data_IF_362930316038
#
_entry.id   IF_362930316038
#
_cell.length_a   1.000
_cell.length_b   1.000
_cell.length_c   1.000
_cell.angle_alpha   90.00
_cell.angle_beta   90.00
_cell.angle_gamma   90.00
#
_symmetry.space_group_name_H-M   'P 1'
#
loop_
_entity.id
_entity.type
_entity.pdbx_description
1 polymer ?
#
# COMPACT_ATOMS: atom_id res chain seq x y z
N UNK A 1 9.75 -18.75 3.56
CA UNK A 1 9.36 -17.10 3.05
C UNK A 1 9.96 -17.12 1.47
N UNK A 2 9.02 -15.85 0.48
CA UNK A 2 8.86 -15.99 -0.69
C UNK A 2 9.33 -15.30 -1.16
N UNK A 3 10.24 -14.95 -2.53
CA UNK A 3 10.41 -13.76 -3.31
C UNK A 3 9.91 -13.53 -4.69
N UNK A 4 9.08 -12.40 -4.70
CA UNK A 4 8.26 -11.98 -6.25
C UNK A 4 9.29 -10.72 -7.04
N UNK A 5 9.07 -11.08 -7.98
CA UNK A 5 10.07 -10.43 -8.93
C UNK A 5 9.02 -10.45 -10.43
N UNK A 6 9.31 -9.43 -10.28
CA UNK A 6 8.74 -8.43 -12.05
C UNK A 6 9.80 -8.35 -12.68
N UNK A 7 8.91 -8.73 -14.25
CA UNK A 7 10.27 -9.10 -15.37
C UNK A 7 9.57 -7.75 -16.06
N UNK A 8 9.53 -7.18 -16.59
CA UNK A 8 9.68 -5.85 -17.04
C UNK A 8 9.37 -6.14 -18.60
N UNK A 9 10.93 -6.53 -19.13
CA UNK A 9 10.73 -7.30 -20.41
C UNK A 9 10.15 -8.13 -20.66
N UNK A 10 9.60 -9.48 -19.83
CA UNK A 10 8.75 -10.54 -20.47
C UNK A 10 7.21 -9.95 -19.96
N UNK A 11 7.21 -9.31 -18.94
CA UNK A 11 5.73 -8.82 -18.50
C UNK A 11 5.25 -10.07 -17.85
N UNK A 12 5.87 -10.74 -16.61
CA UNK A 12 5.72 -11.94 -16.17
C UNK A 12 6.13 -11.59 -14.17
N UNK A 13 4.96 -11.87 -13.44
CA UNK A 13 5.50 -11.86 -12.16
C UNK A 13 5.88 -13.82 -11.70
N UNK A 14 7.07 -13.46 -11.39
CA UNK A 14 7.69 -14.58 -10.59
C UNK A 14 7.75 -14.57 -9.40
N UNK A 15 7.49 -15.64 -8.74
CA UNK A 15 7.37 -15.89 -7.41
C UNK A 15 7.67 -17.68 -6.79
N UNK A 16 9.05 -17.18 -6.20
CA UNK A 16 9.95 -18.77 -5.63
C UNK A 16 10.01 -18.48 -4.15
N UNK A 17 9.78 -19.78 -3.76
CA UNK A 17 10.74 -19.66 -2.55
C UNK A 17 12.09 -19.27 -1.92
N UNK A 18 12.25 -19.08 -0.98
CA UNK A 18 13.75 -18.58 -0.45
C UNK A 18 14.01 -19.86 0.58
N UNK A 19 13.56 -20.32 1.33
CA UNK A 19 13.52 -21.46 2.09
C UNK A 19 13.09 -22.55 1.53
N UNK A 20 13.93 -23.58 1.50
CA UNK A 20 13.42 -24.99 1.71
C UNK A 20 12.86 -25.59 3.13
N UNK A 21 11.66 -26.04 2.67
CA UNK A 21 10.77 -26.74 4.19
C UNK A 21 10.03 -25.70 4.72
N UNK A 22 9.83 -24.48 4.34
CA UNK A 22 8.52 -23.34 5.15
C UNK A 22 7.37 -23.96 4.75
N UNK A 23 6.41 -24.02 5.64
CA UNK A 23 5.10 -24.17 5.51
C UNK A 23 4.10 -23.50 5.58
N UNK A 24 4.98 -22.00 4.77
CA UNK A 24 3.84 -21.01 4.40
C UNK A 24 3.45 -20.93 2.69
N UNK A 25 2.25 -20.86 3.09
CA UNK A 25 1.05 -21.16 1.67
C UNK A 25 1.99 -20.32 0.76
N UNK A 26 2.32 -20.36 -0.52
CA UNK A 26 2.19 -19.48 -2.01
C UNK A 26 1.52 -18.00 -1.96
N UNK A 27 2.03 -16.93 -2.07
CA UNK A 27 1.39 -15.80 -1.71
C UNK A 27 0.63 -16.12 -3.52
N UNK A 28 -0.77 -15.89 -3.54
CA UNK A 28 -1.27 -15.95 -4.92
C UNK A 28 -1.30 -14.19 -5.24
N UNK A 29 -1.29 -13.87 -6.42
CA UNK A 29 -2.16 -12.65 -7.45
C UNK A 29 -3.26 -12.30 -7.00
N UNK A 30 -3.54 -11.25 -6.69
CA UNK A 30 -4.91 -10.57 -6.65
C UNK A 30 -4.54 -10.29 -8.44
N UNK A 31 -5.95 -10.16 -9.10
CA UNK A 31 -6.12 -9.71 -10.12
C UNK A 31 -7.58 -8.89 -10.36
N UNK A 32 -7.30 -7.85 -10.57
CA UNK A 32 -8.51 -6.79 -10.66
C UNK A 32 -8.95 -6.32 -12.34
N UNK A 33 -10.12 -6.39 -12.83
CA UNK A 33 -10.58 -6.46 -14.18
C UNK A 33 -11.20 -4.82 -14.34
N UNK A 34 -10.48 -4.37 -15.30
CA UNK A 34 -11.68 -2.84 -15.93
C UNK A 34 -12.94 -2.99 -16.12
N UNK A 35 -13.47 -4.27 -16.16
CA UNK A 35 -14.60 -4.53 -15.75
C UNK A 35 -15.45 -4.59 -14.88
N UNK A 36 -14.76 -4.48 -13.28
CA UNK A 36 -15.00 -4.24 -11.93
C UNK A 36 -14.51 -2.48 -12.17
N UNK A 37 -14.78 -1.78 -12.53
CA UNK A 37 -14.83 -0.25 -12.95
C UNK A 37 -16.13 0.27 -12.59
N UNK A 38 -16.67 1.21 -11.74
CA UNK A 38 -18.06 2.51 -12.11
C UNK A 38 -17.61 2.47 -13.40
N UNK A 39 -19.04 3.07 -13.85
CA UNK A 39 -19.36 3.51 -15.02
C UNK A 39 -20.09 4.79 -15.28
N UNK A 40 -19.95 5.45 -13.90
CA UNK A 40 -20.67 7.10 -14.19
C UNK A 40 -20.13 8.05 -15.35
N UNK A 41 -20.90 8.60 -15.99
CA UNK A 41 -21.07 9.40 -17.29
C UNK A 41 -19.88 10.82 -16.74
N UNK A 42 -19.89 11.04 -15.90
CA UNK A 42 -19.23 12.27 -14.97
C UNK A 42 -17.96 12.25 -14.94
N UNK A 43 -17.66 10.55 -14.63
CA UNK A 43 -16.24 10.16 -14.35
C UNK A 43 -15.30 9.80 -16.25
N UNK A 44 -15.99 9.99 -17.15
CA UNK A 44 -15.53 9.26 -18.19
C UNK A 44 -14.52 9.58 -18.90
N UNK A 45 -14.04 10.73 -18.48
CA UNK A 45 -12.35 10.83 -18.61
C UNK A 45 -11.15 10.37 -17.87
N UNK A 46 -11.14 10.00 -16.58
CA UNK A 46 -10.57 9.41 -15.87
C UNK A 46 -10.71 7.84 -16.00
N UNK A 47 -11.82 7.17 -16.33
CA UNK A 47 -12.12 5.67 -16.46
C UNK A 47 -11.18 5.66 -17.86
N UNK A 48 -11.76 6.44 -18.94
CA UNK A 48 -10.86 6.17 -20.06
C UNK A 48 -9.31 5.57 -19.98
N UNK A 49 -8.83 6.63 -19.16
CA UNK A 49 -7.22 6.44 -18.84
C UNK A 49 -7.08 5.17 -18.28
N UNK A 50 -7.92 5.02 -16.81
CA UNK A 50 -8.04 3.96 -15.97
C UNK A 50 -7.74 2.59 -17.07
N UNK A 51 -8.88 2.10 -17.75
CA UNK A 51 -9.16 0.80 -18.38
C UNK A 51 -7.89 0.63 -19.40
N UNK A 52 -7.11 1.34 -20.03
CA UNK A 52 -5.99 1.24 -20.73
C UNK A 52 -4.74 1.04 -20.15
N UNK A 53 -4.82 0.46 -18.82
CA UNK A 53 -4.12 -0.05 -17.42
C UNK A 53 -4.30 -1.69 -17.82
N UNK A 54 -5.33 -1.98 -18.59
CA UNK A 54 -5.68 -3.67 -18.43
C UNK A 54 -6.02 -4.18 -17.49
N UNK A 55 -5.45 -5.41 -16.73
CA UNK A 55 -6.00 -6.31 -15.87
C UNK A 55 -4.54 -6.02 -14.64
N UNK A 56 -5.06 -5.41 -13.69
CA UNK A 56 -4.01 -5.06 -12.61
C UNK A 56 -3.96 -6.41 -11.47
N UNK A 57 -2.78 -6.35 -11.72
CA UNK A 57 -1.91 -7.78 -10.74
C UNK A 57 -1.27 -6.93 -9.42
N UNK A 58 -1.77 -7.48 -8.35
CA UNK A 58 -1.28 -7.31 -7.03
C UNK A 58 -0.92 -8.78 -6.58
N UNK A 59 0.35 -8.21 -5.63
CA UNK A 59 0.55 -9.33 -4.38
C UNK A 59 -0.13 -8.12 -3.39
N UNK A 60 -0.67 -9.05 -2.43
CA UNK A 60 -0.96 -9.00 -0.95
C UNK A 60 -0.22 -8.75 -0.28
N UNK A 61 0.22 -7.91 0.73
CA UNK A 61 1.37 -7.90 1.82
C UNK A 61 1.21 -8.86 2.79
N UNK A 62 2.00 -10.06 2.64
CA UNK A 62 2.02 -11.37 3.50
C UNK A 62 1.69 -11.24 4.92
N UNK A 63 2.52 -10.16 5.11
CA UNK A 63 2.82 -9.30 6.38
C UNK A 63 2.10 -8.20 7.16
N UNK A 64 1.16 -8.54 8.37
CA UNK A 64 0.20 -7.39 8.73
C UNK A 64 1.31 -6.51 9.59
N UNK A 65 2.47 -7.22 10.23
CA UNK A 65 3.62 -6.39 10.80
C UNK A 65 4.16 -5.09 9.92
N UNK A 66 4.49 -5.60 8.80
CA UNK A 66 5.26 -4.84 7.22
C UNK A 66 4.14 -3.79 7.04
N UNK A 67 2.58 -3.98 6.89
CA UNK A 67 1.96 -3.30 6.34
C UNK A 67 1.66 -1.70 7.20
N UNK A 68 1.29 -1.94 8.70
CA UNK A 68 1.12 -1.51 9.41
C UNK A 68 2.66 -0.54 9.74
N UNK A 69 3.51 -1.11 9.73
CA UNK A 69 5.04 -0.39 10.16
C UNK A 69 5.23 0.26 8.43
N UNK A 70 5.01 -0.03 7.68
CA UNK A 70 4.93 0.75 6.05
C UNK A 70 4.38 2.01 6.25
N UNK A 71 2.90 1.78 6.54
CA UNK A 71 1.84 2.93 6.84
C UNK A 71 2.00 3.53 7.71
N UNK A 72 2.80 3.43 9.05
CA UNK A 72 2.86 4.40 9.81
C UNK A 72 4.20 5.49 9.01
N UNK A 73 5.19 4.52 8.56
CA UNK A 73 6.35 5.56 7.82
C UNK A 73 6.24 6.34 6.51
N UNK A 74 4.59 6.51 6.30
CA UNK A 74 4.47 7.09 5.29
C UNK A 74 3.66 8.15 6.05
N UNK A 75 3.26 8.22 7.52
CA UNK A 75 2.54 9.58 7.81
C UNK A 75 3.45 10.62 7.69
N UNK A 76 2.55 11.54 7.10
CA UNK A 76 2.78 13.21 7.21
C UNK A 76 4.29 13.44 6.28
N UNK A 77 4.71 12.71 5.19
CA UNK A 77 5.63 12.66 4.11
C UNK A 77 5.61 12.44 2.96
N UNK A 78 5.82 12.85 1.85
CA UNK A 78 6.03 12.64 0.43
C UNK A 78 6.08 11.37 0.45
N UNK A 79 5.51 10.36 -0.81
CA UNK A 79 6.13 9.28 -1.20
C UNK A 79 7.81 8.95 -1.68
N UNK A 80 8.92 10.17 -1.99
CA UNK A 80 10.07 10.26 -2.01
C UNK A 80 10.50 9.92 -0.69
N UNK A 81 9.83 10.80 0.70
CA UNK A 81 10.83 11.05 1.60
C UNK A 81 9.77 9.56 2.48
N UNK A 82 9.25 8.79 2.38
CA UNK A 82 8.62 7.65 2.98
C UNK A 82 9.04 6.58 2.44
N UNK A 83 9.58 6.38 1.04
CA UNK A 83 10.63 5.40 0.35
C UNK A 83 11.93 5.80 1.13
N UNK A 84 12.60 6.66 1.43
CA UNK A 84 13.94 6.62 1.90
C UNK A 84 14.00 6.55 3.27
N UNK A 85 12.69 6.84 4.70
CA UNK A 85 12.59 6.24 5.77
C UNK A 85 12.46 4.84 5.64
N UNK A 86 11.84 4.60 4.66
CA UNK A 86 11.38 2.93 4.79
C UNK A 86 13.00 2.01 4.52
N UNK A 87 13.89 2.62 3.42
CA UNK A 87 15.19 2.00 2.91
C UNK A 87 15.56 2.06 4.47
N UNK A 88 16.36 3.26 4.97
CA UNK A 88 17.08 3.70 6.11
C UNK A 88 16.59 2.37 6.96
N UNK A 89 15.34 2.61 7.54
CA UNK A 89 14.99 2.02 9.06
C UNK A 89 15.09 0.64 8.56
N UNK A 90 14.65 -0.38 7.53
CA UNK A 90 14.39 -1.80 7.24
C UNK A 90 16.21 -2.49 7.09
N UNK A 91 16.99 -1.16 6.25
CA UNK A 91 18.52 -1.21 6.00
C UNK A 91 19.27 -1.40 7.57
N UNK A 92 18.62 -0.61 8.44
CA UNK A 92 19.71 -0.61 9.70
C UNK A 92 19.22 -1.45 10.96
N UNK A 93 17.99 -1.68 10.80
CA UNK A 93 17.49 -2.55 11.83
C UNK A 93 16.54 -3.72 11.67
N UNK A 94 16.28 -4.20 9.99
CA UNK A 94 15.62 -5.32 9.65
C UNK A 94 16.86 -6.32 9.05
N UNK A 95 16.42 -7.73 9.48
CA UNK A 95 17.05 -8.91 9.53
C UNK A 95 17.02 -8.73 8.32
N UNK A 96 18.62 -9.20 7.04
CA UNK A 96 18.91 -9.14 5.67
C UNK A 96 18.85 -10.45 5.68
N UNK A 97 18.13 -10.71 4.55
CA UNK A 97 17.51 -11.86 3.53
C UNK A 97 18.89 -12.22 2.05
N UNK A 98 19.67 -12.98 1.92
CA UNK A 98 19.96 -12.78 0.85
C UNK A 98 19.35 -13.87 -0.86
N UNK A 99 19.12 -13.42 -1.05
CA UNK A 99 18.37 -13.41 -2.58
C UNK A 99 19.13 -13.50 -3.88
N UNK A 100 18.67 -14.33 -4.80
CA UNK A 100 19.28 -13.90 -6.48
C UNK A 100 18.90 -12.87 -7.07
N UNK A 101 18.26 -11.71 -6.51
CA UNK A 101 18.57 -10.59 -6.76
C UNK A 101 19.13 -9.74 -5.89
N UNK A 102 19.53 -9.84 -4.82
CA UNK A 102 20.62 -9.09 -3.69
C UNK A 102 20.15 -9.45 -2.74
N UNK A 103 20.81 -9.41 -1.79
CA UNK A 103 20.20 -8.86 -0.61
C UNK A 103 19.18 -7.62 0.15
N UNK A 104 18.25 -7.89 0.77
CA UNK A 104 17.11 -7.69 0.33
C UNK A 104 16.90 -7.61 2.88
N UNK A 105 16.89 -6.03 3.27
CA UNK A 105 16.62 -6.40 4.62
C UNK A 105 14.52 -6.60 4.60
N UNK A 106 14.21 -7.14 5.76
CA UNK A 106 12.69 -7.22 5.80
C UNK A 106 12.87 -6.27 6.70
N UNK A 107 11.19 -6.10 7.29
CA UNK A 107 11.06 -5.22 8.19
C UNK A 107 11.16 -6.29 10.03
N UNK A 108 11.95 -4.84 10.65
CA UNK A 108 12.68 -5.23 11.75
C UNK A 108 11.35 -5.38 12.49
N UNK A 109 11.55 -6.81 13.48
CA UNK A 109 10.86 -7.31 14.31
C UNK A 109 9.64 -6.07 15.50
N UNK A 110 8.80 -6.65 15.96
CA UNK A 110 8.06 -5.71 17.04
C UNK A 110 9.11 -5.58 18.10
N UNK A 111 9.66 -6.48 18.51
CA UNK A 111 10.83 -6.88 19.61
C UNK A 111 11.75 -5.69 19.36
N UNK A 112 12.55 -5.91 18.38
CA UNK A 112 13.73 -5.06 17.92
C UNK A 112 13.42 -3.54 17.86
N UNK A 113 12.02 -3.09 17.17
CA UNK A 113 11.56 -2.01 17.33
C UNK A 113 11.31 -1.00 18.54
N UNK A 114 10.92 -2.26 19.92
CA UNK A 114 11.04 -2.03 20.93
C UNK A 114 12.16 -1.19 21.98
N UNK A 115 13.03 -2.37 21.12
CA UNK A 115 14.73 -2.25 21.97
C UNK A 115 15.34 -1.16 21.43
N UNK A 116 14.80 -0.43 20.20
CA UNK A 116 15.51 0.84 19.79
C UNK A 116 15.21 2.49 20.94
N UNK A 117 16.42 2.78 20.73
CA UNK A 117 16.87 4.38 21.97
C UNK A 117 16.14 5.35 20.84
N UNK A 118 15.68 6.34 21.59
CA UNK A 118 15.10 7.69 20.38
C UNK A 118 16.14 7.95 19.34
N UNK A 119 17.67 8.12 19.82
CA UNK A 119 19.03 8.53 18.93
C UNK A 119 19.06 6.82 17.82
N UNK A 120 19.04 6.06 18.03
CA UNK A 120 18.36 4.92 17.19
C UNK A 120 17.58 5.46 15.98
N UNK A 121 16.01 5.62 16.57
CA UNK A 121 14.89 6.51 15.66
C UNK A 121 15.00 7.67 14.91
N UNK A 122 16.06 8.42 15.80
CA UNK A 122 16.79 9.60 14.57
C UNK A 122 17.87 9.29 14.03
N UNK A 123 18.31 8.57 13.63
CA UNK A 123 19.91 8.08 12.94
C UNK A 123 19.32 8.02 11.76
N UNK A 124 17.98 7.30 11.38
CA UNK A 124 16.80 6.90 10.10
C UNK A 124 16.19 7.42 10.04
N UNK A 125 15.73 8.92 10.56
CA UNK A 125 14.87 9.92 9.83
C UNK A 125 13.72 9.38 10.50
N UNK A 126 13.53 8.52 11.31
CA UNK A 126 12.30 8.29 12.08
C UNK A 126 12.12 8.54 13.58
N UNK A 127 12.49 9.35 13.75
CA UNK A 127 12.35 10.05 14.87
C UNK A 127 10.64 10.51 15.74
N UNK A 128 10.18 10.83 14.60
CA UNK A 128 8.97 11.19 14.49
C UNK A 128 7.87 9.89 14.70
N UNK A 129 7.61 9.22 14.20
CA UNK A 129 7.63 7.82 13.69
C UNK A 129 7.63 6.72 15.42
N UNK A 130 8.64 6.88 16.03
CA UNK A 130 9.05 6.50 17.12
C UNK A 130 7.76 5.65 18.21
N UNK A 131 6.97 6.76 18.67
CA UNK A 131 5.90 6.58 19.19
C UNK A 131 5.13 5.92 18.72
N UNK A 132 4.24 6.04 17.65
CA UNK A 132 3.48 5.17 16.96
C UNK A 132 4.18 3.71 16.80
N UNK A 133 5.27 3.58 16.22
CA UNK A 133 5.57 2.08 16.09
C UNK A 133 6.16 1.25 17.42
N UNK A 134 6.46 1.74 18.10
CA UNK A 134 6.41 1.45 19.86
C UNK A 134 4.91 1.00 20.26
N UNK A 135 3.84 2.14 20.24
CA UNK A 135 2.59 1.49 20.06
C UNK A 135 2.27 0.71 19.48
N UNK A 136 2.15 0.58 18.26
CA UNK A 136 2.24 -0.77 17.53
C UNK A 136 2.67 -2.05 17.72
N UNK A 137 4.20 -2.07 17.80
CA UNK A 137 4.69 -2.99 18.29
C UNK A 137 4.40 -3.69 19.50
N UNK A 138 4.18 -2.69 20.59
CA UNK A 138 3.32 -3.81 21.55
C UNK A 138 2.06 -4.09 21.29
N UNK A 139 1.58 -3.26 20.57
CA UNK A 139 0.11 -3.79 20.76
C UNK A 139 -0.05 -4.86 19.48
N UNK A 140 0.88 -5.45 18.98
CA UNK A 140 1.01 -6.40 17.38
C UNK A 140 1.24 -7.44 18.28
N UNK A 141 2.57 -7.85 19.16
CA UNK A 141 3.06 -8.69 20.21
C UNK A 141 1.47 -9.35 20.99
N UNK A 142 0.70 -8.65 21.38
CA UNK A 142 -0.22 -8.76 22.24
C UNK A 142 -1.70 -9.56 21.42
N UNK A 143 -1.70 -9.08 20.26
CA UNK A 143 -3.11 -9.04 19.58
C UNK A 143 -2.56 -9.41 17.98
N UNK A 144 -1.45 -9.55 17.43
CA UNK A 144 -0.93 -9.99 15.86
C UNK A 144 -2.10 -10.73 15.27
N UNK A 145 -1.76 -12.10 15.99
CA UNK A 145 -2.51 -13.57 15.86
C UNK A 145 -4.40 -12.98 15.33
N UNK A 146 -4.97 -12.15 16.53
CA UNK A 146 -6.22 -11.85 16.29
C UNK A 146 -6.70 -10.87 15.59
N UNK A 147 -5.58 -9.88 14.89
CA UNK A 147 -5.79 -8.98 14.12
C UNK A 147 -6.02 -9.60 12.53
N UNK A 148 -4.92 -10.58 12.00
CA UNK A 148 -4.61 -11.48 11.47
C UNK A 148 -5.78 -12.00 10.73
N UNK A 149 -6.51 -12.30 11.62
CA UNK A 149 -7.43 -13.09 11.12
C UNK A 149 -8.86 -12.15 11.16
N UNK A 150 -9.20 -10.97 10.86
CA UNK A 150 -9.65 -9.99 10.52
C UNK A 150 -10.40 -9.73 9.54
N UNK A 151 -11.52 -9.48 9.15
CA UNK A 151 -11.90 -8.72 7.64
C UNK A 151 -11.12 -7.39 7.77
N UNK A 152 -10.81 -6.48 6.66
CA UNK A 152 -10.53 -4.83 6.72
C UNK A 152 -11.01 -4.17 7.49
N UNK A 153 -12.87 -3.85 7.58
CA UNK A 153 -13.33 -2.84 8.67
C UNK A 153 -12.54 -3.32 9.98
N UNK A 154 -13.08 -4.77 10.24
CA UNK A 154 -12.82 -4.52 11.69
C UNK A 154 -11.54 -4.46 12.01
N UNK A 155 -10.47 -4.64 11.39
CA UNK A 155 -8.95 -4.54 11.22
C UNK A 155 -8.49 -3.11 11.45
N UNK A 156 -9.21 -2.20 10.94
CA UNK A 156 -9.41 -0.85 10.60
C UNK A 156 -9.50 -0.16 12.47
N UNK A 157 -10.49 -0.85 12.94
CA UNK A 157 -11.12 -0.59 14.17
C UNK A 157 -10.24 -0.47 15.23
N UNK A 158 -9.50 -1.97 15.33
CA UNK A 158 -8.56 -2.47 16.07
C UNK A 158 -7.48 -1.49 16.37
N UNK A 159 -6.72 -1.23 14.74
CA UNK A 159 -6.17 -0.68 14.42
C UNK A 159 -5.75 1.09 14.92
N UNK A 160 -6.81 1.89 15.18
CA UNK A 160 -7.30 2.97 15.32
C UNK A 160 -7.09 3.41 17.01
N UNK A 161 -7.45 1.72 17.57
CA UNK A 161 -7.30 1.85 19.45
C UNK A 161 -5.64 2.00 19.21
N UNK A 162 -4.87 1.89 18.34
CA UNK A 162 -3.53 1.77 18.57
C UNK A 162 -3.06 3.01 19.00
N UNK A 163 -2.45 3.64 19.83
CA UNK A 163 -1.64 5.22 20.13
C UNK A 163 -1.02 5.96 18.91
N UNK A 164 -1.26 7.03 18.04
CA UNK A 164 -0.90 7.46 17.24
C UNK A 164 -0.72 6.82 15.43
N UNK A 165 -1.91 5.68 15.57
CA UNK A 165 -2.31 5.28 14.14
C UNK A 165 -3.45 5.83 14.48
N UNK A 166 -4.24 6.80 13.38
CA UNK A 166 -5.19 7.62 12.85
C UNK A 166 -5.79 6.91 11.68
N UNK A 167 -7.61 7.51 11.49
CA UNK A 167 -7.94 6.77 10.49
C UNK A 167 -7.47 6.01 9.06
N UNK A 168 -6.36 7.23 8.44
CA UNK A 168 -5.57 7.06 7.43
C UNK A 168 -4.87 6.28 7.39
N UNK A 169 -3.62 6.04 8.34
CA UNK A 169 -2.85 4.70 8.84
C UNK A 169 -3.43 3.33 9.06
N UNK A 170 -4.59 3.20 9.43
CA UNK A 170 -5.41 1.95 9.76
C UNK A 170 -5.44 1.51 8.41
N UNK A 171 -6.78 2.37 7.65
CA UNK A 171 -7.32 2.46 6.50
C UNK A 171 -5.89 1.69 5.41
N UNK A 172 -4.65 2.68 5.41
CA UNK A 172 -4.08 1.90 4.44
C UNK A 172 -3.30 1.22 4.88
N UNK A 173 -2.82 0.47 5.94
CA UNK A 173 -2.26 -0.86 6.40
C UNK A 173 -3.07 -1.90 6.06
N UNK A 174 -4.89 -1.73 6.58
CA UNK A 174 -5.51 -2.54 6.28
C UNK A 174 -5.44 -2.85 4.44
N UNK A 175 -5.98 -2.00 4.30
CA UNK A 175 -6.09 -2.15 2.51
C UNK A 175 -4.78 -3.12 1.98
N UNK A 176 -3.73 -2.29 2.41
CA UNK A 176 -2.07 -3.56 1.78
C UNK A 176 -1.80 -4.50 2.26
N UNK A 177 -2.39 -4.72 3.64
CA UNK A 177 -2.49 -6.08 3.98
C UNK A 177 -3.99 -7.16 3.48
N UNK A 178 -4.99 -6.95 3.38
CA UNK A 178 -5.94 -7.59 2.84
C UNK A 178 -5.87 -7.35 1.09
N UNK A 179 -5.34 -6.67 0.66
CA UNK A 179 -5.53 -6.20 -0.49
C UNK A 179 -7.12 -5.45 -0.86
N UNK A 180 -7.60 -5.59 0.30
CA UNK A 180 -9.11 -4.66 -0.29
C UNK A 180 -9.26 -2.59 -0.48
N UNK A 181 -8.91 -2.89 -1.58
CA UNK A 181 -8.69 -0.94 -1.75
C UNK A 181 -10.15 -0.28 -1.43
N UNK A 182 -11.17 -0.91 -1.50
CA UNK A 182 -12.28 -0.45 -0.66
C UNK A 182 -12.44 0.49 0.95
N UNK A 183 -11.08 -0.33 1.40
CA UNK A 183 -11.21 0.43 3.18
C UNK A 183 -10.17 1.74 2.76
N UNK A 184 -9.33 1.57 2.23
CA UNK A 184 -8.19 2.33 1.37
C UNK A 184 -8.49 4.18 1.62
N UNK A 185 -8.09 4.94 1.91
CA UNK A 185 -8.54 6.23 2.50
C UNK A 185 -8.81 7.07 1.37
N UNK A 186 -9.50 7.00 0.72
CA UNK A 186 -10.20 7.68 -0.48
C UNK A 186 -9.96 8.87 -0.68
N UNK A 187 -10.62 10.06 0.22
CA UNK A 187 -9.51 11.31 0.50
C UNK A 187 -8.13 11.42 0.46
N UNK A 188 -7.28 10.37 0.37
CA UNK A 188 -5.83 10.25 0.19
C UNK A 188 -5.10 11.49 -1.01
N UNK A 189 -4.23 12.70 -0.02
CA UNK A 189 -3.52 13.27 -1.67
C UNK A 189 -3.36 12.30 -2.87
N UNK A 190 -2.63 11.27 -2.51
CA UNK A 190 -1.83 10.29 -3.64
C UNK A 190 -3.39 10.32 -4.90
N UNK A 191 -4.27 9.67 -4.17
CA UNK A 191 -5.58 9.35 -4.90
C UNK A 191 -6.21 10.26 -5.57
N UNK A 192 -6.12 11.74 -4.77
CA UNK A 192 -6.72 13.09 -5.36
C UNK A 192 -5.62 13.91 -6.65
N UNK A 193 -4.31 13.37 -5.98
CA UNK A 193 -3.76 14.12 -7.51
C UNK A 193 -3.42 12.97 -8.59
N UNK A 194 -3.48 11.91 -8.30
CA UNK A 194 -3.54 10.64 -9.89
C UNK A 194 -4.70 11.18 -9.92
N UNK A 195 -6.05 10.74 -9.87
CA UNK A 195 -7.44 11.14 -10.69
C UNK A 195 -7.14 12.89 -11.28
N UNK A 196 -6.35 13.72 -10.72
CA UNK A 196 -6.70 14.69 -11.34
C UNK A 196 -5.50 14.74 -12.52
N UNK A 197 -4.38 14.17 -12.18
CA UNK A 197 -3.09 13.80 -13.71
C UNK A 197 -3.89 13.45 -14.30
N UNK A 198 -4.72 11.88 -14.49
CA UNK A 198 -5.33 11.48 -15.45
C UNK A 198 -6.08 11.57 -16.18
N UNK A 199 -7.29 12.89 -15.27
CA UNK A 199 -8.09 13.28 -16.00
C UNK A 199 -8.22 15.71 -15.59
N UNK A 200 -6.84 15.57 -16.44
CA UNK A 200 -6.80 17.19 -16.34
C UNK A 200 -8.12 18.05 -16.32
N UNK A 201 -8.87 17.77 -17.49
CA UNK A 201 -10.10 18.48 -17.79
C UNK A 201 -11.17 18.36 -17.09
N UNK A 202 -10.92 17.17 -15.82
CA UNK A 202 -12.18 16.95 -14.80
C UNK A 202 -12.12 18.23 -13.66
N UNK A 203 -13.23 18.55 -13.75
CA UNK A 203 -13.46 19.49 -12.20
C UNK A 203 -13.78 18.51 -11.27
N UNK A 204 -12.22 18.14 -9.99
CA UNK A 204 -12.33 17.52 -8.98
C UNK A 204 -12.40 18.37 -7.66
N UNK A 205 -13.44 17.82 -6.60
CA UNK A 205 -13.40 18.47 -4.95
C UNK A 205 -11.86 18.59 -4.91
N UNK A 206 -11.46 19.77 -4.16
CA UNK A 206 -10.68 20.28 -3.65
C UNK A 206 -10.07 19.64 -2.17
N UNK A 207 -11.27 19.24 -1.43
CA UNK A 207 -11.32 19.14 0.05
C UNK A 207 -11.37 17.68 -0.04
N UNK A 208 -10.83 17.29 1.20
CA UNK A 208 -10.79 15.42 1.43
C UNK A 208 -12.16 14.87 1.05
N UNK A 209 -12.78 15.74 2.26
CA UNK A 209 -14.31 14.90 2.38
C UNK A 209 -14.85 14.95 1.30
N UNK A 210 -14.94 16.04 0.43
CA UNK A 210 -15.92 16.69 -1.04
C UNK A 210 -15.21 15.07 -2.09
N UNK A 211 -14.02 14.97 -1.84
CA UNK A 211 -13.74 14.09 -3.14
C UNK A 211 -13.71 12.90 -2.52
N UNK A 212 -13.67 12.81 -1.49
CA UNK A 212 -14.19 11.22 -0.87
C UNK A 212 -16.08 11.13 -1.01
N UNK A 213 -16.80 11.94 -1.22
CA UNK A 213 -18.32 11.90 -1.15
C UNK A 213 -18.16 11.41 -2.42
N UNK A 214 -17.78 12.33 -3.58
CA UNK A 214 -17.63 12.10 -4.90
C UNK A 214 -17.33 10.22 -5.36
N UNK A 215 -16.03 10.07 -4.82
CA UNK A 215 -15.64 8.86 -4.96
C UNK A 215 -16.38 7.92 -4.49
N UNK A 216 -17.19 7.87 -3.86
CA UNK A 216 -17.96 6.82 -3.52
C UNK A 216 -19.50 7.12 -3.78
N UNK A 217 -20.10 8.02 -4.73
CA UNK A 217 -20.89 8.36 -5.44
C UNK A 217 -20.59 7.57 -6.65
N UNK A 218 -19.25 7.54 -7.21
CA UNK A 218 -18.80 6.89 -8.54
C UNK A 218 -18.90 5.69 -8.58
N UNK A 219 -18.62 5.10 -7.17
CA UNK A 219 -18.63 3.71 -6.73
C UNK A 219 -18.86 3.60 -5.51
N UNK A 220 -20.51 2.63 -5.83
CA UNK A 220 -21.52 2.60 -4.75
C UNK A 220 -21.15 1.28 -4.26
N UNK A 221 -20.98 0.11 -5.02
CA UNK A 221 -19.98 -1.01 -4.79
C UNK A 221 -18.91 -1.23 -4.40
N UNK A 222 -19.06 -1.93 -2.82
CA UNK A 222 -17.86 -2.23 -2.61
C UNK A 222 -16.40 -2.93 -3.95
N UNK A 223 -17.00 -3.87 -4.75
CA UNK A 223 -15.80 -4.17 -5.83
C UNK A 223 -15.54 -3.19 -6.73
N UNK A 224 -16.21 -1.88 -7.02
CA UNK A 224 -15.95 -0.60 -8.08
C UNK A 224 -15.44 0.25 -7.24
N UNK A 225 -15.68 0.53 -5.81
CA UNK A 225 -14.75 1.46 -5.02
C UNK A 225 -13.47 0.56 -4.34
N UNK A 226 -13.54 -0.40 -4.54
CA UNK A 226 -12.03 -1.42 -4.59
C UNK A 226 -11.62 -0.79 -5.83
N UNK A 227 -11.70 -1.19 -7.11
CA UNK A 227 -11.17 -1.34 -8.42
C UNK A 227 -10.54 0.17 -8.89
N UNK A 228 -11.80 0.99 -8.97
CA UNK A 228 -11.44 2.75 -8.95
C UNK A 228 -9.89 3.43 -7.82
N UNK A 229 -10.34 2.92 -6.72
CA UNK A 229 -8.94 2.97 -6.06
C UNK A 229 -7.98 2.63 -6.46
N UNK A 230 -7.58 1.15 -6.51
CA UNK A 230 -6.73 0.46 -6.96
C UNK A 230 -5.84 0.89 -8.45
N UNK A 231 -6.68 1.38 -9.36
CA UNK A 231 -6.37 1.48 -10.98
C UNK A 231 -6.29 2.62 -10.40
N UNK A 232 -6.60 3.97 -9.92
CA UNK A 232 -5.74 5.28 -9.88
C UNK A 232 -4.59 5.15 -9.20
N UNK A 233 -4.44 4.32 -7.93
CA UNK A 233 -3.05 4.71 -7.58
C UNK A 233 -1.89 3.81 -8.10
N UNK A 234 -2.45 2.47 -9.11
CA UNK A 234 -1.74 1.82 -10.17
C UNK A 234 -1.15 2.85 -11.27
N UNK A 235 -2.26 3.67 -11.95
CA UNK A 235 -1.93 4.89 -12.68
C UNK A 235 -1.15 6.02 -12.58
N UNK A 236 -0.96 6.15 -11.04
CA UNK A 236 0.16 7.15 -10.49
C UNK A 236 1.64 6.71 -10.69
N UNK A 237 1.22 5.21 -9.64
CA UNK A 237 2.46 4.45 -9.79
C UNK A 237 3.69 4.15 -10.67
N UNK A 238 2.81 4.05 -12.32
CA UNK A 238 3.84 3.73 -13.57
C UNK A 238 3.69 5.14 -14.07
N UNK A 239 3.30 6.34 -13.46
CA UNK A 239 3.58 7.57 -14.24
C UNK A 239 5.21 7.93 -13.66
N UNK A 240 4.82 7.73 -12.10
CA UNK A 240 6.24 8.16 -11.43
C UNK A 240 7.42 6.84 -12.19
N UNK A 241 6.93 5.93 -12.74
CA UNK A 241 8.42 5.15 -12.86
C UNK A 241 8.65 5.29 -14.36
N UNK A 242 8.05 6.36 -15.23
CA UNK A 242 7.96 6.51 -16.57
C UNK A 242 7.96 5.33 -17.25
N UNK A 243 6.74 4.29 -16.83
CA UNK A 243 6.37 2.97 -17.59
C UNK A 243 5.14 3.76 -18.47
N UNK A 244 5.14 4.76 -18.85
CA UNK A 244 4.12 5.03 -19.64
C UNK A 244 4.55 4.85 -21.22
N UNK A 245 4.44 4.00 -21.94
CA UNK A 245 4.44 3.79 -23.21
C UNK A 245 3.91 4.95 -24.00
N UNK A 246 4.59 5.64 -25.26
CA UNK A 246 4.07 6.97 -25.50
C UNK A 246 2.90 5.85 -26.53
N UNK A 247 1.98 6.43 -27.23
CA UNK A 247 1.40 5.11 -28.11
C UNK A 247 2.36 5.59 -29.54
N UNK A 248 3.46 5.84 -29.58
CA UNK A 248 4.09 5.62 -30.84
C UNK A 248 4.81 4.47 -31.38
N UNK A 249 5.09 3.59 -30.14
CA UNK A 249 6.02 2.60 -30.24
C UNK A 249 5.44 1.43 -30.75
N UNK A 250 4.24 0.90 -30.83
CA UNK A 250 3.69 -0.23 -31.60
C UNK A 250 3.36 0.26 -33.34
#
# INVERSE_FOLDING_TARGET
MWLAVWNDEQGHLSVSSIEEGGAAEQPSPAFTSPVDLPAPREAGPLLAELVRLGTVVRLNNPSLWDAVTTAILRQVVSAKQALRKHRAFYGAYGRTVATAVGDLPLVPSPETVLGLSDDGFASVGTKFNRRALRAAAEAYLDRGDYWSALGPESLMKELVGVRGIGPWTASAAAADFTGDFSVYPHGDLAVRTWAQKAAPGLELPQTEAEFEALWRRWAPARPQLHALTLFTLTWGSNDLNGRRGHPSDL
#
